data_IF_592737449953
#
_entry.id   IF_592737449953
#
_cell.length_a   1.000
_cell.length_b   1.000
_cell.length_c   1.000
_cell.angle_alpha   90.00
_cell.angle_beta   90.00
_cell.angle_gamma   90.00
#
_symmetry.space_group_name_H-M   'P 1'
#
loop_
_entity.id
_entity.type
_entity.pdbx_description
1 polymer ?
#
# COMPACT_ATOMS: atom_id res chain seq x y z
N UNK A 1 48.69 -3.47 -3.64
CA UNK A 1 47.55 -2.85 -4.65
C UNK A 1 47.29 -3.76 -5.02
N UNK A 2 46.24 -4.63 -4.19
CA UNK A 2 45.90 -5.67 -5.18
C UNK A 2 44.65 -5.18 -6.08
N UNK A 3 45.19 -4.79 -7.59
CA UNK A 3 44.13 -4.41 -8.94
C UNK A 3 43.37 -5.51 -8.88
N UNK A 4 41.87 -5.51 -7.78
CA UNK A 4 40.85 -6.86 -8.72
C UNK A 4 40.72 -6.88 -10.50
N UNK A 5 40.64 -7.70 -10.75
CA UNK A 5 40.45 -8.74 -11.56
C UNK A 5 39.82 -7.67 -13.06
N UNK A 6 39.70 -7.00 -13.84
CA UNK A 6 38.83 -6.45 -14.68
C UNK A 6 37.80 -7.15 -15.53
N UNK A 7 37.92 -8.19 -15.45
CA UNK A 7 36.62 -9.68 -15.15
C UNK A 7 35.73 -9.34 -13.88
N UNK A 8 36.09 -9.25 -12.67
CA UNK A 8 35.20 -9.16 -11.67
C UNK A 8 34.69 -7.46 -11.89
N UNK A 9 35.04 -6.82 -12.27
CA UNK A 9 34.78 -5.59 -12.08
C UNK A 9 33.58 -5.41 -13.13
N UNK A 10 33.61 -6.05 -14.41
CA UNK A 10 32.44 -6.29 -15.15
C UNK A 10 31.91 -6.95 -14.78
N UNK A 11 31.89 -8.16 -14.24
CA UNK A 11 30.61 -8.76 -13.55
C UNK A 11 30.24 -8.20 -12.22
N UNK A 12 30.67 -7.56 -11.43
CA UNK A 12 29.90 -6.88 -10.42
C UNK A 12 29.06 -5.99 -10.80
N UNK A 13 29.64 -5.28 -11.95
CA UNK A 13 28.57 -3.57 -12.38
C UNK A 13 27.20 -4.50 -13.21
N UNK A 14 27.73 -5.54 -14.11
CA UNK A 14 26.34 -6.30 -14.86
C UNK A 14 25.10 -6.71 -13.30
N UNK A 15 25.83 -7.29 -12.67
CA UNK A 15 25.11 -7.70 -11.47
C UNK A 15 24.46 -6.67 -10.84
N UNK A 16 25.17 -5.45 -10.62
CA UNK A 16 23.97 -4.41 -9.89
C UNK A 16 23.46 -3.90 -10.39
N UNK A 17 23.61 -3.81 -12.40
CA UNK A 17 22.94 -3.23 -13.13
C UNK A 17 21.21 -3.87 -13.37
N UNK A 18 21.75 -5.44 -13.27
CA UNK A 18 20.49 -6.61 -13.43
C UNK A 18 19.79 -6.06 -11.87
N UNK A 19 20.22 -6.02 -10.98
CA UNK A 19 19.52 -5.91 -9.31
C UNK A 19 18.93 -4.62 -9.21
N UNK A 20 19.48 -3.80 -9.97
CA UNK A 20 18.45 -2.41 -10.22
C UNK A 20 17.55 -2.13 -10.94
N UNK A 21 17.72 -3.51 -12.42
CA UNK A 21 16.48 -3.12 -13.00
C UNK A 21 15.29 -4.25 -12.84
N UNK A 22 16.22 -5.28 -11.19
CA UNK A 22 15.35 -6.31 -11.23
C UNK A 22 14.14 -5.08 -10.13
N UNK A 23 14.63 -4.24 -9.66
CA UNK A 23 14.08 -3.69 -8.65
C UNK A 23 13.06 -2.88 -9.04
N UNK A 24 13.16 -1.87 -10.03
CA UNK A 24 12.38 -1.22 -11.33
C UNK A 24 10.90 -2.00 -11.46
N UNK A 25 11.03 -3.00 -11.84
CA UNK A 25 10.00 -3.89 -12.05
C UNK A 25 9.48 -4.55 -10.98
N UNK A 26 9.93 -4.70 -9.71
CA UNK A 26 8.85 -5.60 -8.91
C UNK A 26 8.41 -5.00 -8.17
N UNK A 27 7.55 -3.89 -9.06
CA UNK A 27 6.11 -3.24 -8.19
C UNK A 27 5.05 -3.41 -8.85
N UNK A 28 5.05 -5.13 -9.52
CA UNK A 28 3.56 -5.32 -9.95
C UNK A 28 3.25 -6.84 -9.00
N UNK A 29 2.70 -6.58 -8.31
CA UNK A 29 2.19 -7.39 -7.65
C UNK A 29 1.52 -7.43 -6.21
N UNK A 30 2.02 -5.94 -5.67
CA UNK A 30 1.17 -5.56 -3.81
C UNK A 30 0.80 -3.93 -4.11
N UNK A 31 -0.14 -3.72 -4.71
CA UNK A 31 -0.34 -2.26 -4.71
C UNK A 31 -1.17 -2.02 -3.07
N UNK A 32 -0.18 -2.38 -2.19
CA UNK A 32 -1.01 -2.57 -0.74
C UNK A 32 0.02 -1.33 -0.62
N UNK A 33 -0.30 -0.20 -0.39
CA UNK A 33 0.19 1.07 0.69
C UNK A 33 1.15 0.81 2.00
N UNK A 34 1.66 -0.61 2.02
CA UNK A 34 1.65 -0.38 3.40
C UNK A 34 1.07 0.02 4.65
N UNK A 35 -0.39 -0.14 4.61
CA UNK A 35 -1.11 0.57 5.42
C UNK A 35 -1.18 -1.50 6.41
N UNK A 36 -0.66 -0.93 7.71
CA UNK A 36 -0.75 -1.82 8.40
C UNK A 36 -2.07 -1.12 9.76
N UNK A 37 -2.90 -2.24 10.00
CA UNK A 37 -3.75 -2.02 11.05
C UNK A 37 -2.88 -1.84 12.04
N UNK A 38 -3.36 -0.37 13.02
CA UNK A 38 -2.87 -0.40 14.34
C UNK A 38 -3.33 -1.46 15.07
N UNK A 39 -1.58 -2.65 15.66
CA UNK A 39 -2.12 -3.20 17.06
C UNK A 39 -2.84 -2.82 18.11
N UNK A 40 -3.98 -2.36 18.12
CA UNK A 40 -4.37 -1.98 19.65
C UNK A 40 -4.85 -2.89 20.48
N UNK A 41 -4.05 -2.91 21.40
CA UNK A 41 -4.03 -3.97 22.04
C UNK A 41 -5.23 -4.03 23.02
N UNK A 42 -6.49 -4.15 22.26
CA UNK A 42 -7.84 -3.84 23.03
C UNK A 42 -8.11 -5.71 22.46
N UNK A 43 -8.55 -6.30 23.05
CA UNK A 43 -8.93 -7.69 22.74
C UNK A 43 -10.26 -7.64 22.53
N UNK A 44 -11.00 -6.31 22.31
CA UNK A 44 -11.92 -6.65 21.38
C UNK A 44 -12.23 -7.11 19.82
N UNK A 45 -12.82 -8.27 19.73
CA UNK A 45 -13.05 -8.36 18.43
C UNK A 45 -13.87 -7.36 17.71
N UNK A 46 -13.52 -6.35 17.63
CA UNK A 46 -14.23 -5.04 16.52
C UNK A 46 -13.68 -5.02 15.32
N UNK A 47 -14.40 -4.98 14.40
CA UNK A 47 -13.78 -4.50 12.78
C UNK A 47 -13.86 -3.27 12.85
N UNK A 48 -12.50 -2.77 12.68
CA UNK A 48 -12.34 -0.98 12.41
C UNK A 48 -11.71 -0.98 10.95
N UNK A 49 -12.62 0.14 10.84
CA UNK A 49 -12.27 0.71 9.09
C UNK A 49 -11.33 1.77 9.03
N UNK A 50 -10.54 1.90 7.45
CA UNK A 50 -9.69 3.24 7.51
C UNK A 50 -9.99 3.77 6.50
N UNK A 51 -9.82 5.08 6.42
CA UNK A 51 -9.83 5.76 4.83
C UNK A 51 -8.42 5.60 3.80
N UNK A 52 -8.43 4.81 2.83
CA UNK A 52 -7.01 4.41 2.20
C UNK A 52 -6.80 5.96 1.57
N UNK A 53 -5.44 6.48 1.54
CA UNK A 53 -5.14 7.96 1.32
C UNK A 53 -4.66 8.13 -0.16
N UNK A 54 -4.51 6.81 -0.67
CA UNK A 54 -3.74 7.32 -2.39
C UNK A 54 -5.63 6.81 -3.30
N UNK A 55 -6.48 6.34 -2.63
CA UNK A 55 -7.93 6.62 -3.50
C UNK A 55 -9.30 6.53 -2.19
N UNK A 56 -9.73 7.84 -2.46
CA UNK A 56 -11.21 7.98 -1.97
C UNK A 56 -12.25 6.94 -2.08
N UNK A 57 -12.00 5.71 -3.52
CA UNK A 57 -13.29 4.86 -3.90
C UNK A 57 -12.57 3.68 -3.03
N UNK A 58 -12.11 3.87 -2.15
CA UNK A 58 -11.34 2.62 -1.58
C UNK A 58 -10.93 2.52 -0.08
N UNK A 59 -11.10 1.82 0.95
CA UNK A 59 -11.12 1.99 2.33
C UNK A 59 -10.63 0.25 3.32
N UNK A 60 -9.68 0.68 3.77
CA UNK A 60 -9.27 -0.76 4.79
C UNK A 60 -10.07 -0.70 5.83
N UNK A 61 -10.59 -2.19 5.77
CA UNK A 61 -11.01 -3.25 6.70
C UNK A 61 -9.94 -3.86 7.81
N UNK A 62 -10.09 -3.31 8.92
CA UNK A 62 -8.71 -4.34 9.94
C UNK A 62 -9.76 -4.85 10.83
N UNK A 63 -8.93 -5.93 10.88
CA UNK A 63 -9.64 -7.29 11.84
C UNK A 63 -8.59 -7.50 13.06
N UNK A 64 -9.77 -8.18 14.00
CA UNK A 64 -8.55 -8.33 15.35
C UNK A 64 -7.28 -9.04 15.44
N UNK A 65 -7.01 -9.73 14.19
CA UNK A 65 -5.96 -9.94 13.41
C UNK A 65 -4.83 -8.95 13.20
N UNK A 66 -5.55 -7.98 13.31
CA UNK A 66 -4.45 -6.80 12.62
C UNK A 66 -3.97 -6.87 10.76
N UNK A 67 -4.87 -7.78 10.60
CA UNK A 67 -4.98 -7.97 8.82
C UNK A 67 -5.41 -6.86 8.02
N UNK A 68 -4.96 -6.35 7.40
CA UNK A 68 -5.53 -5.11 6.55
C UNK A 68 -6.33 -5.75 5.47
N UNK A 69 -7.17 -5.36 4.96
CA UNK A 69 -8.16 -5.87 3.72
C UNK A 69 -8.24 -4.43 2.79
N UNK A 70 -7.88 -4.21 1.68
CA UNK A 70 -8.41 -2.97 1.31
C UNK A 70 -9.90 -3.68 0.24
N UNK A 71 -10.74 -3.16 0.40
CA UNK A 71 -12.10 -3.03 0.22
C UNK A 71 -12.21 -1.41 -0.75
N UNK A 72 -13.07 -1.95 -1.99
CA UNK A 72 -13.97 -0.71 -3.09
C UNK A 72 -14.87 -0.34 -2.46
N UNK A 73 -15.02 0.40 -2.59
CA UNK A 73 -16.11 1.44 -2.41
C UNK A 73 -17.63 1.09 -3.89
N UNK A 74 -18.61 0.81 -3.88
CA UNK A 74 -19.50 0.74 -5.17
C UNK A 74 -19.21 1.68 -5.99
N UNK A 75 -19.27 1.74 -7.14
CA UNK A 75 -19.46 2.76 -8.24
C UNK A 75 -19.46 4.12 -7.89
N UNK A 76 -18.98 5.38 -8.58
CA UNK A 76 -19.07 7.04 -8.33
C UNK A 76 -19.79 6.95 -6.37
N UNK A 77 -19.10 6.33 -5.31
CA UNK A 77 -19.04 6.56 -4.05
C UNK A 77 -17.39 6.65 -3.70
N UNK A 78 -17.41 7.11 -2.17
CA UNK A 78 -16.37 7.21 -1.38
C UNK A 78 -16.78 6.70 -0.01
N UNK A 79 -15.53 6.83 0.41
CA UNK A 79 -16.06 6.07 1.68
C UNK A 79 -15.50 7.20 2.54
N UNK A 80 -16.69 7.32 4.08
CA UNK A 80 -16.67 8.13 4.97
C UNK A 80 -16.58 7.84 5.89
N UNK A 81 -15.45 8.23 6.17
CA UNK A 81 -14.61 7.19 7.90
C UNK A 81 -15.54 7.49 8.64
N UNK A 82 -16.41 8.96 8.74
CA UNK A 82 -16.75 9.43 9.86
C UNK A 82 -18.00 8.94 10.02
N UNK A 83 -18.80 8.20 9.48
CA UNK A 83 -20.12 7.24 8.80
C UNK A 83 -19.67 5.69 9.26
N UNK A 84 -18.64 5.50 8.71
CA UNK A 84 -17.95 4.14 8.69
C UNK A 84 -18.90 3.38 6.90
N UNK A 85 -19.06 4.47 5.84
CA UNK A 85 -19.82 3.87 5.27
C UNK A 85 -19.58 4.62 3.57
N UNK A 86 -19.69 3.69 2.95
CA UNK A 86 -19.60 4.44 1.19
C UNK A 86 -21.04 5.64 1.10
N UNK A 87 -20.43 6.92 0.49
CA UNK A 87 -21.19 7.65 0.29
C UNK A 87 -21.48 8.28 -1.31
N UNK A 88 -21.67 8.76 -1.55
CA UNK A 88 -21.83 9.57 -2.82
C UNK A 88 -21.49 10.89 -2.82
N UNK A 89 -20.87 11.54 -1.40
CA UNK A 89 -20.29 12.63 -1.09
C UNK A 89 -18.88 13.01 -1.65
N UNK A 90 -18.17 13.76 -2.39
CA UNK A 90 -16.43 13.52 -2.44
C UNK A 90 -16.11 13.93 -1.21
N UNK A 91 -15.01 13.29 0.01
CA UNK A 91 -14.19 13.95 0.94
C UNK A 91 -13.52 14.89 0.20
N UNK A 92 -13.53 15.96 0.41
CA UNK A 92 -12.51 16.86 0.87
C UNK A 92 -11.21 17.41 1.01
N UNK A 93 -10.48 15.77 1.75
CA UNK A 93 -9.39 15.52 2.42
C UNK A 93 -9.78 14.21 2.67
N UNK A 94 -7.82 13.59 3.03
CA UNK A 94 -7.47 12.62 3.79
C UNK A 94 -7.33 11.24 2.89
N UNK A 95 -7.91 11.68 1.41
CA UNK A 95 -7.64 10.76 0.57
C UNK A 95 -7.85 11.38 -0.39
N UNK A 96 -6.85 10.85 -1.67
CA UNK A 96 -7.24 11.34 -3.21
C UNK A 96 -7.99 11.20 -4.06
N UNK A 97 -8.53 11.80 -4.66
CA UNK A 97 -9.53 11.61 -6.04
C UNK A 97 -8.76 11.54 -6.88
N UNK A 98 -8.96 9.84 -8.09
CA UNK A 98 -8.66 9.15 -8.79
C UNK A 98 -10.01 10.10 -9.92
N UNK A 99 -9.49 10.99 -11.13
CA UNK A 99 -10.41 11.43 -11.75
C UNK A 99 -9.95 10.17 -13.15
#
# INVERSE_FOLDING_TARGET
>A
MSGTPLRIALALALFCAVSFYVQTDARTLQQDDGFQCPTSQDNTSTTVYYQNSEDCASFYECTANSTAVLLPCPPSTYFDISKDVCTTEKPTSGCKLLD
#
